data_IF_853441859042
#
_entry.id   IF_853441859042
#
_cell.length_a   1.000
_cell.length_b   1.000
_cell.length_c   1.000
_cell.angle_alpha   90.00
_cell.angle_beta   90.00
_cell.angle_gamma   90.00
#
_symmetry.space_group_name_H-M   'P 1'
#
loop_
_entity.id
_entity.type
_entity.pdbx_description
1 polymer ?
#
# COMPACT_ATOMS: atom_id res chain seq x y z
N UNK A 1 17.53 1.37 5.94
CA UNK A 1 18.88 1.76 5.10
C UNK A 1 18.80 2.19 3.59
N UNK A 2 17.85 0.86 3.39
CA UNK A 2 17.59 1.18 1.39
C UNK A 2 16.96 1.99 1.00
N UNK A 3 15.82 2.34 1.94
CA UNK A 3 14.44 3.69 1.55
C UNK A 3 14.78 5.04 1.57
N UNK A 4 16.28 4.95 2.12
CA UNK A 4 16.86 6.67 2.91
C UNK A 4 17.97 6.64 1.52
N UNK A 5 18.53 6.09 1.23
CA UNK A 5 19.63 5.63 -0.18
C UNK A 5 18.83 6.02 -1.45
N UNK A 6 17.53 5.82 -1.12
CA UNK A 6 16.39 5.39 -2.87
C UNK A 6 16.39 6.70 -2.62
N UNK A 7 15.82 7.45 -1.47
CA UNK A 7 15.10 9.10 -1.15
C UNK A 7 16.23 9.38 -1.42
N UNK A 8 17.36 9.76 -0.56
CA UNK A 8 18.78 10.19 -1.48
C UNK A 8 18.69 10.67 -2.85
N UNK A 9 18.95 9.39 -3.35
CA UNK A 9 19.32 9.57 -4.62
C UNK A 9 17.94 9.85 -6.07
N UNK A 10 16.97 9.87 -5.52
CA UNK A 10 15.70 10.24 -6.50
C UNK A 10 15.50 12.03 -6.07
N UNK A 11 16.35 12.45 -4.66
CA UNK A 11 16.10 13.64 -4.42
C UNK A 11 17.29 14.92 -5.18
N UNK A 12 18.36 13.57 -5.28
CA UNK A 12 19.36 14.62 -5.87
C UNK A 12 19.50 14.40 -7.80
N UNK A 13 18.82 13.29 -8.05
CA UNK A 13 18.59 13.46 -9.73
C UNK A 13 17.12 14.04 -10.02
N UNK A 14 16.48 14.12 -9.08
CA UNK A 14 14.78 15.37 -9.97
C UNK A 14 14.99 16.41 -8.78
N UNK A 15 15.69 17.11 -9.99
CA UNK A 15 15.09 18.71 -9.21
C UNK A 15 13.54 18.89 -9.35
N UNK A 16 12.71 18.29 -8.79
CA UNK A 16 11.12 18.60 -8.98
C UNK A 16 10.26 17.81 -8.37
N UNK A 17 10.65 16.92 -7.41
CA UNK A 17 9.89 16.30 -5.96
C UNK A 17 9.56 17.87 -5.13
N UNK A 18 7.90 17.70 -5.28
CA UNK A 18 7.58 18.57 -4.21
C UNK A 18 7.39 17.66 -2.57
N UNK A 19 8.16 18.05 -1.95
CA UNK A 19 7.99 17.10 -0.57
C UNK A 19 7.25 17.89 0.60
N UNK A 20 5.66 17.68 0.36
CA UNK A 20 4.75 18.46 1.44
C UNK A 20 4.34 17.81 2.41
N UNK A 21 4.27 18.14 3.33
CA UNK A 21 4.24 17.02 4.72
C UNK A 21 2.93 16.16 4.59
N UNK A 22 2.29 16.60 3.88
CA UNK A 22 0.82 15.53 3.39
C UNK A 22 1.90 14.55 3.09
N UNK A 23 2.61 14.53 1.61
CA UNK A 23 3.67 13.36 1.59
C UNK A 23 4.09 12.26 2.67
N UNK A 24 4.60 12.64 3.75
CA UNK A 24 4.70 11.61 4.92
C UNK A 24 3.81 11.17 5.26
N UNK A 25 2.58 12.38 5.72
CA UNK A 25 1.37 11.41 6.55
C UNK A 25 0.67 10.35 5.35
N UNK A 26 0.94 10.54 4.07
CA UNK A 26 0.38 9.44 3.19
C UNK A 26 1.34 8.30 3.14
N UNK A 27 2.79 8.50 3.03
CA UNK A 27 3.44 7.10 3.82
C UNK A 27 3.24 6.77 4.47
N UNK A 28 2.81 7.53 5.51
CA UNK A 28 2.96 6.58 7.06
C UNK A 28 1.34 5.78 7.05
N UNK A 29 0.36 6.16 6.58
CA UNK A 29 -0.70 5.46 6.22
C UNK A 29 -0.33 4.90 5.56
N UNK A 30 0.29 4.81 4.48
CA UNK A 30 0.17 3.54 3.62
C UNK A 30 0.87 2.19 4.77
N UNK A 31 1.95 2.59 5.51
CA UNK A 31 2.87 1.76 6.23
C UNK A 31 1.94 0.87 7.26
N UNK A 32 1.21 1.60 7.60
CA UNK A 32 0.34 0.85 8.82
C UNK A 32 -0.96 0.23 7.95
N UNK A 33 -1.04 0.74 6.56
CA UNK A 33 -2.36 -0.73 6.24
C UNK A 33 -1.31 -1.70 5.68
N UNK A 34 -0.16 -1.66 5.63
CA UNK A 34 0.47 -3.20 5.08
C UNK A 34 0.98 -3.51 6.68
N UNK A 35 1.01 -2.85 7.57
CA UNK A 35 1.44 -3.69 8.97
C UNK A 35 0.11 -4.16 9.66
N UNK A 36 -1.05 -3.49 9.72
CA UNK A 36 -2.24 -4.72 9.48
C UNK A 36 -2.26 -6.08 8.51
N UNK A 37 -2.03 -5.43 7.62
CA UNK A 37 -2.42 -7.04 6.77
C UNK A 37 -1.07 -8.09 6.87
N UNK A 38 0.28 -7.25 7.79
CA UNK A 38 1.15 -8.30 7.89
C UNK A 38 0.79 -9.37 9.36
N UNK A 39 -0.14 -8.29 10.57
CA UNK A 39 -0.58 -8.82 11.61
C UNK A 39 -1.94 -9.92 11.03
N UNK A 40 -3.07 -9.35 10.12
CA UNK A 40 -4.10 -10.61 9.61
C UNK A 40 -3.00 -11.92 9.10
N UNK A 41 -2.00 -11.32 7.67
CA UNK A 41 -1.74 -12.71 7.68
C UNK A 41 -0.83 -13.86 8.55
N UNK A 42 0.00 -13.09 9.51
CA UNK A 42 0.56 -13.48 10.95
C UNK A 42 -0.02 -14.57 11.46
N UNK A 43 -1.48 -14.02 11.65
CA UNK A 43 -2.48 -14.37 12.57
C UNK A 43 -3.23 -16.06 11.71
N UNK A 44 -3.22 -15.49 10.54
CA UNK A 44 -4.04 -17.42 9.81
C UNK A 44 -2.48 -18.16 9.54
N UNK A 45 -1.60 -17.55 9.66
CA UNK A 45 -0.39 -18.56 9.08
C UNK A 45 -0.29 -19.59 10.47
N UNK A 46 0.33 -21.12 10.14
CA UNK A 46 0.77 -21.63 11.37
C UNK A 46 2.43 -21.27 11.56
N UNK A 47 2.58 -20.39 11.29
CA UNK A 47 4.05 -20.43 11.40
C UNK A 47 4.70 -19.39 10.55
N UNK A 48 6.33 -18.80 10.90
CA UNK A 48 6.61 -17.90 10.00
C UNK A 48 6.93 -18.40 8.62
N UNK A 49 7.47 -18.96 8.21
CA UNK A 49 7.94 -19.84 6.96
C UNK A 49 6.53 -19.76 6.22
N UNK A 50 4.87 -19.97 6.67
CA UNK A 50 3.85 -19.84 6.00
C UNK A 50 3.48 -18.86 5.58
N UNK A 51 3.48 -17.54 6.73
CA UNK A 51 3.42 -16.36 6.98
C UNK A 51 4.31 -15.75 6.03
N UNK A 52 5.11 -15.82 5.46
CA UNK A 52 6.15 -15.24 4.82
C UNK A 52 5.91 -15.66 3.03
N UNK A 53 5.29 -17.10 3.31
CA UNK A 53 4.74 -17.36 2.03
C UNK A 53 3.30 -17.03 1.51
N UNK A 54 2.28 -16.60 2.33
CA UNK A 54 1.33 -16.00 2.43
C UNK A 54 1.09 -14.51 2.10
N UNK A 55 2.40 -13.96 2.63
CA UNK A 55 2.57 -12.47 2.17
C UNK A 55 3.11 -12.36 0.57
N UNK A 56 4.05 -13.05 0.56
CA UNK A 56 4.42 -12.98 -0.88
C UNK A 56 3.34 -13.18 -1.63
N UNK A 57 2.40 -14.19 -1.66
CA UNK A 57 1.05 -14.56 -2.53
C UNK A 57 0.30 -13.54 -2.55
N UNK A 58 0.04 -13.05 -2.06
CA UNK A 58 -0.52 -11.87 -2.06
C UNK A 58 -0.22 -10.57 -2.54
N UNK A 59 1.34 -10.02 -1.91
CA UNK A 59 2.08 -8.83 -2.01
C UNK A 59 2.54 -9.26 -3.44
N UNK A 60 2.92 -10.08 -4.52
CA UNK A 60 3.40 -10.30 -5.43
C UNK A 60 2.90 -9.72 -6.68
N UNK A 61 1.86 -10.78 -6.85
CA UNK A 61 0.12 -10.22 -7.64
C UNK A 61 0.02 -8.76 -7.44
N UNK A 62 -0.32 -8.51 -6.33
CA UNK A 62 -0.51 -6.69 -6.28
C UNK A 62 0.34 -5.65 -6.66
N UNK A 63 1.44 -6.13 -6.76
CA UNK A 63 2.65 -5.10 -7.35
C UNK A 63 2.60 -5.01 -8.49
N UNK A 64 2.27 -6.08 -9.24
CA UNK A 64 2.24 -5.97 -10.51
C UNK A 64 0.88 -5.25 -11.22
N UNK A 65 0.09 -5.55 -10.22
CA UNK A 65 -1.49 -4.64 -10.90
C UNK A 65 -1.84 -3.43 -9.86
N UNK A 66 -1.07 -2.94 -9.23
CA UNK A 66 -0.86 -1.53 -8.84
C UNK A 66 -0.42 -0.10 -9.44
N UNK A 67 -0.43 -0.74 -10.21
CA UNK A 67 0.39 0.29 -11.60
C UNK A 67 2.01 0.46 -11.53
N UNK A 68 2.59 0.15 -10.61
CA UNK A 68 3.98 0.55 -10.32
C UNK A 68 4.56 -0.05 -11.35
N UNK A 69 4.60 -1.10 -12.07
CA UNK A 69 4.96 -1.85 -13.53
C UNK A 69 4.17 -1.51 -14.63
N UNK A 70 3.26 -1.58 -14.97
CA UNK A 70 2.12 -1.12 -16.08
C UNK A 70 1.27 -0.32 -15.79
N UNK A 71 1.35 1.23 -16.42
CA UNK A 71 0.13 1.88 -16.20
C UNK A 71 -1.38 1.20 -16.22
N UNK A 72 -2.00 1.49 -15.06
CA UNK A 72 -3.08 0.87 -14.90
C UNK A 72 -4.03 1.23 -16.21
N UNK A 73 -3.95 2.69 -16.91
CA UNK A 73 -4.89 2.71 -17.92
C UNK A 73 -4.64 1.62 -19.35
N UNK A 74 -3.25 1.05 -19.48
CA UNK A 74 -3.21 -0.10 -20.43
C UNK A 74 -3.87 -1.41 -20.01
N UNK A 75 -4.34 -1.74 -18.92
CA UNK A 75 -4.78 -2.74 -18.23
C UNK A 75 -6.37 -3.06 -18.92
N UNK A 76 -6.21 -4.51 -19.67
CA UNK A 76 -7.98 -4.79 -19.88
C UNK A 76 -8.69 -4.25 -18.95
N UNK A 77 -10.30 -4.01 -19.09
CA UNK A 77 -11.50 -3.75 -18.76
C UNK A 77 -11.34 -4.50 -17.26
N UNK A 78 -11.54 -5.49 -16.99
CA UNK A 78 -11.58 -6.52 -15.85
C UNK A 78 -10.68 -6.27 -14.79
N UNK A 79 -9.00 -6.25 -15.39
CA UNK A 79 -8.14 -6.12 -14.69
C UNK A 79 -7.88 -4.81 -13.99
N UNK A 80 -8.41 -3.95 -14.37
CA UNK A 80 -8.53 -1.94 -14.38
C UNK A 80 -9.51 -1.97 -13.21
N UNK A 81 -10.56 -2.29 -13.24
CA UNK A 81 -11.66 -2.67 -12.00
C UNK A 81 -11.38 -3.25 -10.81
N UNK A 82 -10.44 -4.61 -10.97
CA UNK A 82 -9.74 -5.26 -10.17
C UNK A 82 -8.52 -4.70 -10.00
N UNK A 83 -7.97 -3.60 -10.36
CA UNK A 83 -6.63 -2.87 -9.73
C UNK A 83 -6.69 -1.88 -8.87
N UNK A 84 -8.14 -1.42 -9.21
CA UNK A 84 -9.01 -0.19 -8.42
C UNK A 84 -9.33 -0.66 -6.84
N UNK A 85 -9.56 -1.79 -6.80
CA UNK A 85 -9.84 -2.36 -5.38
C UNK A 85 -8.73 -2.94 -4.41
N UNK A 86 -7.34 -2.69 -5.24
CA UNK A 86 -6.47 -2.94 -4.34
C UNK A 86 -5.62 -1.69 -3.46
N UNK A 87 -5.57 -1.76 -2.33
CA UNK A 87 -4.86 -1.09 -1.43
C UNK A 87 -3.45 0.14 -1.99
N UNK A 88 -2.32 -0.85 -2.33
CA UNK A 88 -1.51 -0.39 -3.04
C UNK A 88 -1.52 0.47 -3.88
N UNK A 89 -2.49 0.12 -5.46
CA UNK A 89 -3.32 0.96 -6.46
C UNK A 89 -3.06 2.34 -5.89
N UNK A 90 -4.62 2.73 -4.58
CA UNK A 90 -4.87 4.00 -4.07
C UNK A 90 -3.60 4.71 -3.99
N UNK A 91 -2.52 3.83 -2.89
CA UNK A 91 -0.87 4.39 -2.32
C UNK A 91 -0.36 4.71 -3.59
N UNK A 92 -0.16 4.07 -4.56
CA UNK A 92 1.17 4.27 -5.54
C UNK A 92 0.28 5.50 -6.27
N UNK A 93 -0.79 5.78 -6.69
CA UNK A 93 -1.50 6.49 -7.36
C UNK A 93 -1.25 8.06 -6.67
N UNK A 94 -1.60 8.02 -5.28
CA UNK A 94 -1.58 9.14 -4.83
C UNK A 94 0.04 9.63 -4.12
N UNK A 95 0.91 8.88 -4.05
CA UNK A 95 2.42 8.97 -3.49
C UNK A 95 2.85 9.61 -5.10
N UNK A 96 2.50 9.15 -5.98
CA UNK A 96 2.74 9.77 -7.41
C UNK A 96 2.63 11.06 -7.93
N UNK A 97 1.24 11.16 -7.73
CA UNK A 97 0.56 12.75 -7.49
C UNK A 97 0.85 13.63 -7.16
N UNK A 98 1.48 13.47 -5.60
CA UNK A 98 1.95 14.37 -4.67
C UNK A 98 3.56 14.66 -4.60
N UNK A 99 4.10 13.51 -5.29
CA UNK A 99 5.59 13.87 -6.14
C UNK A 99 5.68 14.37 -6.85
N UNK A 100 4.69 14.66 -7.81
CA UNK A 100 5.09 14.90 -9.34
C UNK A 100 4.26 16.41 -9.56
N UNK A 101 3.09 16.17 -9.15
CA UNK A 101 1.94 17.84 -9.34
C UNK A 101 2.23 18.42 -8.34
N UNK A 102 2.24 18.05 -6.69
CA UNK A 102 2.23 18.57 -5.65
C UNK A 102 0.48 18.39 -4.73
N UNK A 103 -0.40 17.81 -6.23
CA UNK A 103 -1.76 18.28 -5.81
C UNK A 103 -1.99 16.42 -5.27
N UNK A 104 -3.04 16.79 -4.10
CA UNK A 104 -3.53 15.77 -3.55
C UNK A 104 -5.15 15.66 -4.13
N UNK A 105 -4.92 14.61 -4.44
CA UNK A 105 -6.33 13.58 -5.21
C UNK A 105 -7.13 13.46 -3.80
N UNK A 106 -8.24 13.81 -3.41
CA UNK A 106 -8.92 13.79 -2.40
C UNK A 106 -9.32 12.25 -2.40
N UNK A 107 -9.68 11.80 -3.45
CA UNK A 107 -10.39 11.11 -3.41
C UNK A 107 -9.61 9.29 -3.34
N UNK A 108 -8.13 9.41 -3.78
CA UNK A 108 -7.58 8.28 -3.86
C UNK A 108 -6.98 8.39 -2.14
N UNK A 109 -6.41 9.53 -2.16
CA UNK A 109 -6.24 9.84 0.31
C UNK A 109 -7.58 9.07 0.98
N UNK A 110 -8.73 9.37 0.12
CA UNK A 110 -10.23 8.64 1.16
C UNK A 110 -10.30 7.30 0.69
N UNK A 111 -9.84 6.63 -0.33
CA UNK A 111 -9.66 5.53 -0.30
C UNK A 111 -8.32 4.73 0.30
N UNK A 112 -7.68 5.45 0.23
CA UNK A 112 -6.73 4.58 1.48
C UNK A 112 -6.52 4.37 2.55
N UNK A 113 -7.56 5.49 3.33
CA UNK A 113 -8.05 5.59 4.56
C UNK A 113 -8.77 4.42 4.66
N UNK A 114 -9.87 4.67 4.31
CA UNK A 114 -11.03 3.34 3.86
C UNK A 114 -10.20 1.84 4.22
N UNK A 115 -9.26 1.72 3.02
CA UNK A 115 -8.66 0.47 3.03
C UNK A 115 -7.85 0.04 4.56
N UNK A 116 -6.95 1.15 4.99
CA UNK A 116 -6.68 1.41 6.60
C UNK A 116 -7.90 1.01 7.87
N UNK A 117 -8.80 1.57 7.89
CA UNK A 117 -9.83 1.39 8.28
C UNK A 117 -10.32 -0.59 8.60
N UNK A 118 -10.55 -1.01 6.92
CA UNK A 118 -11.11 -2.19 6.89
C UNK A 118 -10.19 -3.45 7.37
N UNK A 119 -8.74 -2.88 6.53
CA UNK A 119 -7.95 -4.22 7.55
C UNK A 119 -7.38 -3.74 9.02
N UNK A 120 -7.81 -2.72 9.30
CA UNK A 120 -7.62 -2.77 10.93
C UNK A 120 -8.52 -2.94 11.42
N UNK A 121 -10.14 -3.24 10.82
CA UNK A 121 -11.14 -4.18 11.79
C UNK A 121 -10.96 -5.51 11.71
N UNK A 122 -10.47 -5.82 10.22
CA UNK A 122 -10.26 -7.29 10.12
C UNK A 122 -8.99 -7.40 11.17
N UNK A 123 -8.27 -6.90 10.79
CA UNK A 123 -6.68 -7.57 11.87
C UNK A 123 -7.56 -7.50 13.42
N UNK A 124 -8.41 -6.41 13.48
CA UNK A 124 -8.84 -6.88 15.80
C UNK A 124 -9.64 -8.22 15.76
N UNK A 125 -10.52 -7.85 14.74
CA UNK A 125 -11.32 -9.09 14.82
C UNK A 125 -10.24 -10.79 14.57
N UNK A 126 -9.40 -10.73 13.84
CA UNK A 126 -8.78 -11.80 14.04
C UNK A 126 -7.85 -11.79 15.28
N UNK A 127 -7.85 -10.71 16.30
CA UNK A 127 -7.11 -11.01 17.32
C UNK A 127 -8.10 -10.92 18.17
N UNK A 128 -9.34 -10.73 18.47
CA UNK A 128 -9.90 -10.87 19.44
C UNK A 128 -10.81 -12.67 19.04
N UNK A 129 -10.82 -13.29 17.91
CA UNK A 129 -11.02 -14.48 18.21
C UNK A 129 -10.03 -15.31 18.77
N UNK A 130 -8.70 -15.12 18.60
CA UNK A 130 -7.31 -16.10 18.91
C UNK A 130 -7.25 -15.53 20.89
N UNK A 131 -7.58 -14.77 21.00
CA UNK A 131 -7.65 -14.47 22.67
C UNK A 131 -8.99 -15.23 23.26
N UNK A 132 -9.74 -16.18 22.85
CA UNK A 132 -10.91 -16.70 23.27
C UNK A 132 -10.47 -18.42 23.04
N UNK A 133 -9.71 -18.37 22.43
CA UNK A 133 -8.86 -20.15 22.04
C UNK A 133 -7.48 -20.27 22.87
#
# INVERSE_FOLDING_TARGET
>A
MIAVAVFVTAHFFTQGFYFKPLFFLQLFIICLTFACVAVAVAMIAGGDKDALMFTNLIVFPMTFFCGTFFPVERLPGLLKIGSWFLPLTAATYNLRGLALTGVNNLCWFGQSLGWLGVLYLVAYFLLTLRRED
#
